data_IF_921958083323
#
_entry.id   IF_921958083323
#
_cell.length_a   1.000
_cell.length_b   1.000
_cell.length_c   1.000
_cell.angle_alpha   90.00
_cell.angle_beta   90.00
_cell.angle_gamma   90.00
#
_symmetry.space_group_name_H-M   'P 1'
#
loop_
_entity.id
_entity.type
_entity.pdbx_description
1 polymer ?
#
# COMPACT_ATOMS: atom_id res chain seq x y z
N UNK A 1 12.99 -3.00 -5.82
CA UNK A 1 11.52 -2.76 -5.35
C UNK A 1 10.75 -2.65 -6.42
N UNK A 2 9.11 -3.42 -6.57
CA UNK A 2 8.09 -3.18 -7.93
C UNK A 2 7.45 -1.76 -6.97
N UNK A 3 7.40 -0.99 -8.23
CA UNK A 3 6.72 0.07 -7.96
C UNK A 3 5.57 0.47 -9.05
N UNK A 4 4.80 0.90 -9.09
CA UNK A 4 3.70 1.58 -10.39
C UNK A 4 3.60 3.02 -10.26
N UNK A 5 3.53 3.98 -11.15
CA UNK A 5 3.50 5.27 -10.79
C UNK A 5 1.63 5.60 -10.51
N UNK A 6 1.26 7.16 -10.26
CA UNK A 6 0.00 6.83 -9.55
C UNK A 6 -0.55 7.23 -10.75
N UNK A 7 -0.41 7.66 -12.23
CA UNK A 7 -1.35 7.29 -12.97
C UNK A 7 -1.33 6.07 -13.52
N UNK A 8 -0.79 5.03 -13.60
CA UNK A 8 -0.72 3.44 -13.29
C UNK A 8 -1.71 2.93 -11.98
N UNK A 9 -1.87 3.70 -11.02
CA UNK A 9 -2.71 3.36 -9.79
C UNK A 9 -4.06 3.72 -10.14
N UNK A 10 -4.44 5.00 -10.40
CA UNK A 10 -5.33 5.32 -11.07
C UNK A 10 -6.10 4.90 -12.24
N UNK A 11 -5.66 4.47 -12.94
CA UNK A 11 -6.16 3.40 -14.04
C UNK A 11 -6.78 2.15 -13.49
N UNK A 12 -5.62 1.23 -12.54
CA UNK A 12 -6.40 -0.04 -12.05
C UNK A 12 -6.77 0.29 -10.90
N UNK A 13 -6.81 0.73 -10.18
CA UNK A 13 -7.32 0.87 -8.76
C UNK A 13 -8.47 -0.13 -8.47
N UNK A 14 -9.24 -0.22 -9.30
CA UNK A 14 -10.53 -1.33 -8.74
C UNK A 14 -10.11 -2.57 -9.04
N UNK A 15 -9.18 -2.53 -10.08
CA UNK A 15 -8.11 -4.25 -9.93
C UNK A 15 -6.83 -4.47 -9.22
N UNK A 16 -6.77 -3.86 -7.87
CA UNK A 16 -5.87 -3.80 -7.44
C UNK A 16 -6.00 -3.94 -5.93
N UNK A 17 -5.06 -4.83 -5.54
CA UNK A 17 -5.24 -5.51 -3.99
C UNK A 17 -4.66 -4.38 -2.94
N UNK A 18 -5.29 -3.81 -2.30
CA UNK A 18 -4.85 -2.06 -1.70
C UNK A 18 -4.57 -2.97 -0.12
N UNK A 19 -3.17 -2.53 0.17
CA UNK A 19 -2.82 -2.59 1.40
C UNK A 19 -2.29 -1.14 2.18
N UNK A 20 -3.47 -0.52 2.64
CA UNK A 20 -3.41 1.04 3.45
C UNK A 20 -2.27 0.53 4.63
N UNK A 21 -1.78 1.09 4.81
CA UNK A 21 -0.23 0.97 5.94
C UNK A 21 -0.64 2.65 6.75
N UNK A 22 -1.35 3.35 6.45
CA UNK A 22 -1.50 4.31 7.36
C UNK A 22 -1.80 4.36 8.66
N UNK A 23 -2.21 5.48 9.42
CA UNK A 23 -2.98 5.59 10.95
C UNK A 23 -4.31 5.09 10.37
N UNK A 24 -4.76 4.68 11.39
CA UNK A 24 -6.19 4.89 11.50
C UNK A 24 -7.03 6.47 11.55
N UNK A 25 -6.30 7.06 11.51
CA UNK A 25 -6.82 9.02 11.57
C UNK A 25 -6.27 9.09 9.95
N UNK A 26 -5.22 8.44 9.47
CA UNK A 26 -4.97 8.98 7.95
C UNK A 26 -6.09 8.27 7.28
N UNK A 27 -6.90 6.87 7.70
CA UNK A 27 -7.55 6.17 7.04
C UNK A 27 -8.96 7.04 6.85
N UNK A 28 -9.79 7.36 8.01
CA UNK A 28 -10.56 8.20 8.56
C UNK A 28 -10.53 9.08 7.65
N UNK A 29 -9.63 10.17 7.62
CA UNK A 29 -9.86 11.32 6.84
C UNK A 29 -10.04 10.92 5.52
N UNK A 30 -9.13 9.80 4.62
CA UNK A 30 -9.97 9.80 3.38
C UNK A 30 -9.30 8.15 2.93
N UNK A 31 -10.05 7.44 2.54
CA UNK A 31 -10.42 5.98 2.52
C UNK A 31 -10.74 5.37 0.67
N UNK A 32 -9.64 4.77 0.32
CA UNK A 32 -9.46 4.10 -1.07
C UNK A 32 -9.92 2.62 -0.89
N UNK A 33 -10.61 2.48 0.08
CA UNK A 33 -10.82 0.75 0.57
C UNK A 33 -9.57 -0.09 0.47
N UNK A 34 -9.83 -1.42 0.15
CA UNK A 34 -8.45 -2.59 0.78
C UNK A 34 -8.30 -2.94 1.93
N UNK A 35 -7.22 -3.95 2.38
CA UNK A 35 -6.80 -3.69 3.66
C UNK A 35 -6.04 -2.92 4.13
N UNK A 36 -6.47 -2.69 6.08
CA UNK A 36 -5.84 -1.61 6.82
C UNK A 36 -5.22 -2.16 7.60
N UNK A 37 -4.12 -2.64 7.44
CA UNK A 37 -3.16 -2.81 8.70
C UNK A 37 -2.19 -1.45 8.97
N UNK A 38 -2.41 -0.81 9.73
CA UNK A 38 -1.00 0.33 10.19
C UNK A 38 0.27 -0.30 9.70
N UNK A 39 1.17 0.14 9.93
CA UNK A 39 2.62 -0.66 9.57
C UNK A 39 3.53 -1.01 10.81
N UNK A 40 2.92 0.05 12.20
CA UNK A 40 3.51 -0.70 13.14
C UNK A 40 2.78 -1.78 13.75
N UNK A 41 2.09 -2.22 13.17
CA UNK A 41 1.13 -3.47 13.38
C UNK A 41 1.23 -4.27 11.72
N UNK A 42 2.22 -4.59 11.06
CA UNK A 42 2.06 -4.84 10.06
C UNK A 42 2.67 -6.49 10.27
N UNK A 43 3.88 -6.56 11.20
CA UNK A 43 4.43 -7.66 11.59
C UNK A 43 3.87 -8.71 11.89
N UNK A 44 2.89 -8.15 13.41
CA UNK A 44 2.45 -8.89 14.18
C UNK A 44 1.12 -9.57 13.88
N UNK A 45 0.87 -8.57 12.52
CA UNK A 45 -0.46 -8.99 11.74
C UNK A 45 -0.45 -9.40 9.97
N UNK A 46 0.95 -9.71 9.75
CA UNK A 46 1.45 -10.31 8.59
C UNK A 46 0.61 -11.45 8.19
N UNK A 47 0.02 -12.32 8.97
CA UNK A 47 -0.97 -13.68 8.97
C UNK A 47 -1.99 -13.40 8.26
N UNK A 48 -2.52 -12.39 8.46
CA UNK A 48 -3.70 -11.44 7.99
C UNK A 48 -4.30 -11.73 6.25
N UNK A 49 -2.64 -11.73 5.34
CA UNK A 49 -2.51 -11.52 4.01
C UNK A 49 -2.22 -12.69 3.29
N UNK A 50 -2.22 -12.51 2.61
CA UNK A 50 -2.63 -13.94 1.72
C UNK A 50 -1.11 -14.15 0.44
N UNK A 51 -0.30 -15.24 0.69
CA UNK A 51 0.74 -15.17 0.38
C UNK A 51 1.01 -15.38 -0.96
N UNK A 52 -0.62 -15.83 -1.92
CA UNK A 52 -0.68 -15.38 -3.39
C UNK A 52 -0.59 -14.38 -3.55
N UNK A 53 -1.25 -13.34 -3.23
CA UNK A 53 -2.08 -12.06 -3.72
C UNK A 53 -0.48 -11.27 -3.69
N UNK A 54 -0.38 -10.24 -4.55
CA UNK A 54 -0.09 -9.42 -4.75
C UNK A 54 -0.15 -8.21 -4.54
N UNK A 55 0.29 -7.04 -3.37
CA UNK A 55 -0.62 -5.90 -2.89
C UNK A 55 -0.03 -4.70 -3.43
N UNK A 56 -0.85 -3.66 -3.44
CA UNK A 56 -0.21 -2.28 -3.79
C UNK A 56 -0.37 -1.59 -2.83
N UNK A 57 0.55 -1.58 -1.70
CA UNK A 57 1.23 -0.86 -0.66
C UNK A 57 0.98 0.58 -0.16
N UNK A 58 -0.21 1.36 0.39
CA UNK A 58 -0.42 2.81 0.08
C UNK A 58 0.19 3.17 1.51
N UNK A 59 0.83 4.44 1.10
CA UNK A 59 1.44 5.42 2.37
C UNK A 59 0.90 6.77 1.70
N UNK A 60 0.89 7.65 2.63
CA UNK A 60 0.53 9.64 2.47
C UNK A 60 1.60 9.61 0.50
N UNK A 61 3.02 9.79 1.65
CA UNK A 61 4.28 10.01 0.26
C UNK A 61 4.93 9.13 -0.85
N UNK A 62 4.46 7.44 -0.12
CA UNK A 62 5.61 6.72 -0.76
C UNK A 62 6.78 6.49 -0.21
N UNK A 63 7.17 6.68 1.30
CA UNK A 63 8.12 6.08 1.98
C UNK A 63 8.01 5.45 2.58
N UNK A 64 7.32 5.29 3.66
CA UNK A 64 7.02 3.86 4.58
C UNK A 64 6.17 3.04 3.73
N UNK A 65 6.01 3.37 2.69
CA UNK A 65 5.70 1.83 2.07
C UNK A 65 6.72 1.27 1.41
N UNK A 66 7.53 1.56 1.10
CA UNK A 66 8.80 1.12 0.56
C UNK A 66 9.43 0.27 1.29
N UNK A 67 9.32 0.59 2.85
CA UNK A 67 9.85 0.08 3.93
C UNK A 67 8.34 -1.58 3.80
N UNK A 68 7.07 -0.98 4.15
CA UNK A 68 6.26 -1.94 4.02
C UNK A 68 6.56 -3.44 2.66
N UNK A 69 6.93 -2.59 2.12
CA UNK A 69 7.35 -3.58 0.78
C UNK A 69 8.41 -4.79 0.87
N UNK A 70 9.83 -3.94 1.55
CA UNK A 70 10.60 -5.01 1.86
C UNK A 70 10.50 -6.12 3.05
N UNK A 71 9.46 -5.11 4.56
CA UNK A 71 9.10 -6.53 4.69
C UNK A 71 8.60 -7.41 4.80
N UNK A 72 6.95 -7.08 3.37
CA UNK A 72 6.11 -8.02 2.53
C UNK A 72 7.33 -9.35 1.71
N UNK A 73 8.07 -8.38 0.95
CA UNK A 73 9.05 -9.11 0.31
C UNK A 73 9.90 -10.19 0.89
N UNK A 74 10.59 -9.84 1.88
CA UNK A 74 11.57 -11.18 3.11
C UNK A 74 10.63 -11.75 3.43
N UNK A 75 9.40 -11.73 3.69
CA UNK A 75 8.14 -12.72 4.23
C UNK A 75 7.52 -13.53 2.81
N UNK A 76 8.19 -12.99 1.74
CA UNK A 76 7.54 -13.81 0.80
C UNK A 76 6.52 -13.69 0.36
N UNK A 77 5.57 -12.30 0.55
CA UNK A 77 4.53 -11.56 0.20
C UNK A 77 4.76 -11.07 -0.95
N UNK A 78 4.32 -10.85 -2.06
CA UNK A 78 4.56 -10.15 -3.45
C UNK A 78 3.80 -8.52 -3.03
N UNK A 79 4.30 -7.70 -3.46
CA UNK A 79 4.44 -5.85 -2.48
C UNK A 79 5.01 -5.07 -4.01
N UNK A 80 4.05 -4.13 -4.55
CA UNK A 80 4.42 -3.38 -4.96
C UNK A 80 4.15 -1.80 -4.34
N UNK A 81 5.01 -0.60 -4.85
CA UNK A 81 4.59 0.45 -3.91
C UNK A 81 3.95 1.44 -4.84
N UNK A 82 3.39 2.35 -4.50
CA UNK A 82 2.70 3.71 -5.34
C UNK A 82 3.97 4.74 -5.45
N UNK A 83 4.63 4.75 -6.07
CA UNK A 83 5.99 5.61 -6.29
C UNK A 83 4.81 7.59 -5.88
N UNK A 84 5.64 8.30 -4.91
CA UNK A 84 4.96 9.50 -4.68
C UNK A 84 3.56 9.18 -3.45
N UNK A 85 3.33 7.79 -3.79
CA UNK A 85 2.49 7.59 -2.49
C UNK A 85 0.68 8.46 -3.00
N UNK A 86 -0.21 8.40 -2.18
CA UNK A 86 -1.39 9.12 -2.55
C UNK A 86 -1.54 10.63 -2.25
N UNK A 87 0.11 11.01 -1.88
CA UNK A 87 -0.19 13.12 -2.64
C UNK A 87 -0.13 12.91 -3.82
N UNK A 88 0.93 11.62 -4.41
CA UNK A 88 1.17 12.29 -5.93
C UNK A 88 -0.45 11.64 -6.88
N UNK A 89 -1.07 10.28 -6.38
CA UNK A 89 -2.57 10.23 -6.68
C UNK A 89 -3.29 11.49 -6.70
N UNK A 90 -3.40 11.97 -5.55
CA UNK A 90 -3.97 13.31 -5.26
C UNK A 90 -4.11 14.76 -5.86
N UNK A 91 -2.58 14.55 -6.25
CA UNK A 91 -2.28 15.73 -7.50
C UNK A 91 -2.37 15.72 -8.82
N UNK A 92 -2.59 14.43 -8.85
CA UNK A 92 -3.14 14.22 -10.77
C UNK A 92 -4.91 14.92 -10.93
N UNK A 93 -4.42 15.23 -12.04
CA UNK A 93 -5.61 16.44 -12.81
C UNK A 93 -6.98 15.61 -12.91
#
# INVERSE_FOLDING_TARGET
>A
MLSISANEFKENLSALSLLDIRTPRERADFDLGGIHIPLDDLLTRIHELNISTKYTVICYNGTQSQIACRLLTAKGIQAQNVTGGLEAYLSLP
#
